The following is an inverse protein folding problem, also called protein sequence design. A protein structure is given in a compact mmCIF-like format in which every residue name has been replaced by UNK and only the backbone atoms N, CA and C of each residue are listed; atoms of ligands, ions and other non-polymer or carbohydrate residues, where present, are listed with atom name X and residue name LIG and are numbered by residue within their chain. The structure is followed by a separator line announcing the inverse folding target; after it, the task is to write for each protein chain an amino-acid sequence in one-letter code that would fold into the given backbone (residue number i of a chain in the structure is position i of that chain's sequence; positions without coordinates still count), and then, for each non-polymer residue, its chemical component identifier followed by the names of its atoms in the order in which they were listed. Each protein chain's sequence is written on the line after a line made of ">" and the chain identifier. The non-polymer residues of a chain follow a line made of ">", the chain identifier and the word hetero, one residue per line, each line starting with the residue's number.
data_IF_439901488167
#
_entry.id   IF_439901488167
#
_cell.length_a   1.000
_cell.length_b   1.000
_cell.length_c   1.000
_cell.angle_alpha   90.00
_cell.angle_beta   90.00
_cell.angle_gamma   90.00
#
_symmetry.space_group_name_H-M   'P 1'
#
loop_
_entity.id
_entity.type
_entity.pdbx_description
1 polymer ?
#
# COMPACT_ATOMS: atom_id res chain seq x y z
N UNK A 1 -17.71 51.78 -51.62
CA UNK A 1 -16.83 50.58 -51.55
C UNK A 1 -16.10 50.92 -50.17
N UNK A 2 -15.57 49.95 -49.24
CA UNK A 2 -14.92 50.56 -48.27
C UNK A 2 -13.38 49.85 -48.14
N UNK A 3 -12.80 51.15 -47.31
CA UNK A 3 -11.41 50.32 -47.33
C UNK A 3 -10.80 50.50 -45.89
N UNK A 4 -9.87 49.30 -45.43
CA UNK A 4 -8.79 49.90 -44.00
C UNK A 4 -8.02 51.02 -44.32
N UNK A 5 -7.82 51.77 -43.53
CA UNK A 5 -6.92 52.82 -43.96
C UNK A 5 -6.15 53.28 -42.68
N UNK A 6 -6.59 52.96 -41.49
CA UNK A 6 -5.27 52.51 -40.18
C UNK A 6 -5.62 51.12 -39.63
N UNK A 7 -4.63 50.91 -38.77
CA UNK A 7 -4.66 49.61 -37.57
C UNK A 7 -3.64 49.73 -36.48
N UNK A 8 -4.16 49.60 -35.63
CA UNK A 8 -3.41 49.73 -34.15
C UNK A 8 -3.87 48.42 -33.65
N UNK A 9 -2.76 48.30 -32.51
CA UNK A 9 -2.61 47.32 -31.38
C UNK A 9 -3.75 47.86 -30.34
N UNK A 10 -4.44 47.11 -29.62
CA UNK A 10 -5.16 47.33 -27.92
C UNK A 10 -6.82 47.60 -28.54
N UNK A 11 -7.75 47.54 -27.73
CA UNK A 11 -9.24 47.36 -27.81
C UNK A 11 -9.70 48.73 -27.64
N UNK A 12 -9.09 50.16 -27.22
CA UNK A 12 -9.58 51.19 -27.06
C UNK A 12 -9.03 52.04 -28.40
N UNK A 13 -10.52 52.57 -29.41
CA UNK A 13 -10.59 52.92 -30.52
C UNK A 13 -10.03 54.31 -30.32
N UNK A 14 -9.07 53.89 -31.62
CA UNK A 14 -8.24 55.34 -31.90
C UNK A 14 -6.62 55.58 -31.79
N UNK A 15 -6.58 54.27 -30.20
CA UNK A 15 -5.75 54.33 -29.23
C UNK A 15 -4.40 53.26 -29.58
N UNK A 16 -3.34 53.13 -29.30
CA UNK A 16 -2.37 52.03 -29.44
C UNK A 16 -1.36 52.20 -30.29
N UNK A 17 -0.65 51.16 -30.50
CA UNK A 17 0.55 51.37 -31.50
C UNK A 17 0.05 50.98 -32.82
N UNK A 18 -0.02 51.94 -33.80
CA UNK A 18 -0.03 51.77 -35.43
C UNK A 18 1.09 50.91 -36.13
N UNK A 19 0.24 50.64 -36.81
CA UNK A 19 0.72 49.45 -38.11
C UNK A 19 1.03 50.20 -39.21
N UNK A 20 1.56 49.44 -39.92
CA UNK A 20 1.40 49.52 -41.38
C UNK A 20 0.54 48.25 -42.19
N UNK A 21 -0.47 48.96 -42.74
CA UNK A 21 -1.55 48.14 -43.55
C UNK A 21 -0.99 47.36 -44.44
N UNK A 22 -1.16 45.97 -45.20
CA UNK A 22 -0.17 44.96 -45.67
C UNK A 22 1.32 44.82 -45.40
N UNK A 23 1.39 44.98 -44.04
CA UNK A 23 2.57 44.81 -43.38
C UNK A 23 2.58 43.93 -42.44
N UNK A 24 2.87 42.44 -42.02
CA UNK A 24 3.15 41.71 -40.91
C UNK A 24 3.80 42.14 -39.91
N UNK A 25 2.90 42.04 -38.62
CA UNK A 25 3.75 42.75 -37.64
C UNK A 25 3.71 41.67 -36.22
N UNK A 26 3.79 41.81 -35.32
CA UNK A 26 3.84 40.95 -33.91
C UNK A 26 3.25 41.74 -32.90
N UNK A 27 2.69 40.44 -32.24
CA UNK A 27 2.26 40.97 -31.17
C UNK A 27 2.44 40.19 -30.16
N UNK A 28 1.82 39.80 -28.72
CA UNK A 28 2.09 38.90 -27.72
C UNK A 28 2.25 37.73 -28.23
N UNK A 29 0.69 37.08 -28.78
CA UNK A 29 0.55 35.82 -29.15
C UNK A 29 0.56 35.47 -30.76
N UNK A 30 0.96 36.44 -31.25
CA UNK A 30 0.66 36.13 -32.84
C UNK A 30 0.84 37.08 -33.93
N UNK A 31 1.33 36.90 -35.13
CA UNK A 31 1.63 37.65 -36.10
C UNK A 31 0.59 37.63 -36.66
N UNK A 32 0.29 39.32 -36.96
CA UNK A 32 -1.06 39.54 -37.74
C UNK A 32 -0.27 40.65 -39.07
N UNK A 33 -1.12 40.25 -40.28
CA UNK A 33 -1.71 41.34 -41.08
C UNK A 33 -2.85 41.57 -41.81
N UNK A 34 -2.98 43.00 -41.75
CA UNK A 34 -4.29 43.40 -42.51
C UNK A 34 -3.99 44.71 -43.85
N UNK A 35 -4.88 43.71 -44.73
CA UNK A 35 -4.91 44.33 -46.15
C UNK A 35 -5.97 45.57 -46.18
N UNK A 36 -5.80 46.33 -47.06
CA UNK A 36 -6.44 47.91 -47.19
C UNK A 36 -8.12 47.47 -47.36
N UNK A 37 -8.08 46.27 -48.35
CA UNK A 37 -9.52 45.42 -48.88
C UNK A 37 -10.17 44.96 -47.70
N UNK A 38 -9.73 45.22 -46.53
CA UNK A 38 -10.36 44.41 -45.31
C UNK A 38 -9.93 43.16 -44.76
N UNK A 39 -9.11 42.32 -45.67
CA UNK A 39 -8.82 40.66 -45.34
C UNK A 39 -7.54 41.30 -44.26
N UNK A 40 -7.78 39.68 -43.12
CA UNK A 40 -6.20 39.54 -42.88
C UNK A 40 -5.82 38.40 -42.77
N UNK A 41 -4.44 37.70 -42.24
CA UNK A 41 -4.04 37.06 -41.51
C UNK A 41 -3.66 37.06 -40.27
N UNK A 42 -4.01 35.89 -39.25
CA UNK A 42 -3.28 36.02 -38.02
C UNK A 42 -2.91 34.63 -37.47
N UNK A 43 -1.47 34.15 -37.35
CA UNK A 43 -0.66 32.99 -36.96
C UNK A 43 -0.11 33.51 -35.29
N UNK A 44 -1.03 32.35 -34.89
CA UNK A 44 -0.57 32.06 -33.46
C UNK A 44 0.90 31.45 -32.82
N UNK A 45 1.98 32.45 -33.42
CA UNK A 45 3.19 31.90 -33.76
C UNK A 45 4.49 32.78 -32.79
N UNK A 46 3.85 33.22 -31.88
CA UNK A 46 4.58 34.06 -30.31
C UNK A 46 4.76 33.19 -29.30
N UNK A 47 6.36 33.67 -28.53
CA UNK A 47 5.88 32.73 -26.75
C UNK A 47 4.98 33.23 -26.28
N UNK A 48 4.27 34.14 -26.08
CA UNK A 48 2.20 33.92 -25.21
C UNK A 48 2.04 32.78 -25.71
N UNK A 49 1.68 32.47 -26.90
CA UNK A 49 1.18 31.48 -27.61
C UNK A 49 1.34 30.13 -27.32
N UNK A 50 2.26 29.78 -27.53
CA UNK A 50 3.48 28.62 -26.98
C UNK A 50 3.33 28.25 -25.51
N UNK A 51 3.27 29.64 -25.17
CA UNK A 51 3.16 29.21 -23.02
C UNK A 51 1.83 29.15 -23.01
N UNK A 52 0.70 29.07 -23.53
CA UNK A 52 -0.37 28.89 -23.41
C UNK A 52 -0.61 27.24 -22.66
N UNK A 53 -1.06 26.79 -21.75
CA UNK A 53 -1.71 25.50 -21.38
C UNK A 53 -3.17 25.64 -22.13
N UNK A 54 -3.16 23.76 -22.12
CA UNK A 54 -4.29 22.87 -23.31
C UNK A 54 -5.42 23.60 -22.26
N UNK A 55 -5.98 24.02 -23.36
CA UNK A 55 -7.79 24.83 -22.96
C UNK A 55 -7.58 26.30 -22.55
N UNK A 56 -6.26 26.91 -22.40
CA UNK A 56 -6.07 28.26 -21.76
C UNK A 56 -6.65 29.18 -22.92
N UNK A 57 -7.11 30.13 -22.88
CA UNK A 57 -7.17 31.12 -23.60
C UNK A 57 -6.82 32.60 -23.49
N UNK A 58 -6.47 33.57 -24.49
CA UNK A 58 -6.14 34.51 -24.56
C UNK A 58 -6.37 35.24 -25.76
N UNK A 59 -6.05 36.91 -25.60
CA UNK A 59 -6.74 37.56 -26.77
C UNK A 59 -5.88 38.49 -27.05
N UNK A 60 -5.38 38.41 -28.47
CA UNK A 60 -5.22 39.97 -29.09
C UNK A 60 -6.44 40.83 -29.52
N UNK A 61 -6.15 41.99 -29.44
CA UNK A 61 -6.97 43.02 -30.24
C UNK A 61 -6.35 44.27 -30.86
N UNK A 62 -6.99 44.24 -31.80
CA UNK A 62 -6.81 45.62 -32.46
C UNK A 62 -8.29 46.65 -33.12
N UNK A 63 -7.77 47.69 -33.22
CA UNK A 63 -8.65 48.59 -33.65
C UNK A 63 -8.37 48.89 -34.81
N UNK A 64 -9.04 49.41 -35.75
CA UNK A 64 -8.97 49.80 -36.88
C UNK A 64 -9.70 50.57 -37.71
N UNK A 65 -9.31 51.38 -38.57
CA UNK A 65 -10.20 52.57 -39.36
C UNK A 65 -10.78 51.85 -40.90
N UNK A 66 -12.42 52.04 -40.77
CA UNK A 66 -12.71 51.72 -42.41
C UNK A 66 -12.88 53.43 -42.95
N UNK A 67 -13.07 53.39 -44.36
CA UNK A 67 -13.34 54.53 -45.25
C UNK A 67 -14.18 54.28 -45.89
N UNK A 68 -15.41 55.26 -45.93
CA UNK A 68 -16.27 55.09 -47.32
C UNK A 68 -15.98 55.72 -48.27
N UNK A 69 -15.29 54.84 -49.90
CA UNK A 69 -14.41 55.74 -50.38
C UNK A 69 -15.52 56.78 -51.14
N UNK A 70 -16.99 56.96 -51.22
CA UNK A 70 -17.79 57.81 -52.19
C UNK A 70 -17.52 58.93 -50.81
N UNK A 71 -18.07 58.62 -50.28
CA UNK A 71 -18.16 59.76 -48.95
C UNK A 71 -16.85 60.41 -48.55
N UNK A 72 -15.88 59.68 -48.36
CA UNK A 72 -14.79 59.89 -47.58
C UNK A 72 -15.44 59.55 -45.60
N UNK A 73 -16.04 59.51 -45.52
CA UNK A 73 -16.60 58.93 -43.80
C UNK A 73 -15.72 58.21 -43.34
N UNK A 74 -15.29 58.24 -42.32
CA UNK A 74 -14.74 57.05 -41.61
C UNK A 74 -15.51 56.86 -40.05
N UNK A 75 -15.32 55.22 -40.02
CA UNK A 75 -15.07 54.67 -38.52
C UNK A 75 -14.62 54.08 -38.02
N UNK A 76 -14.40 53.39 -36.66
CA UNK A 76 -13.20 53.33 -35.92
C UNK A 76 -14.38 51.34 -35.35
N UNK A 77 -13.60 50.35 -35.64
CA UNK A 77 -13.96 49.42 -35.03
C UNK A 77 -12.91 48.50 -34.48
N UNK A 78 -13.06 46.95 -33.86
CA UNK A 78 -12.41 46.40 -33.03
C UNK A 78 -12.12 45.23 -33.61
N UNK A 79 -11.20 44.49 -33.88
CA UNK A 79 -11.19 42.93 -33.87
C UNK A 79 -10.44 42.36 -33.15
N UNK A 80 -10.74 41.30 -32.27
CA UNK A 80 -10.35 40.36 -31.40
C UNK A 80 -10.47 39.28 -31.29
N UNK A 81 -9.07 38.67 -31.33
CA UNK A 81 -8.53 37.68 -32.25
C UNK A 81 -8.37 36.39 -30.56
N UNK A 82 -9.30 35.06 -30.35
CA UNK A 82 -9.48 34.50 -29.10
C UNK A 82 -8.03 33.41 -29.54
N UNK A 83 -6.99 33.52 -28.91
CA UNK A 83 -5.88 32.50 -28.97
C UNK A 83 -6.57 31.05 -27.62
N UNK A 84 -6.84 29.98 -28.17
CA UNK A 84 -6.56 28.74 -27.34
C UNK A 84 -5.32 28.19 -26.99
N UNK A 85 -4.83 27.36 -26.02
CA UNK A 85 -3.59 26.75 -25.84
C UNK A 85 -4.15 25.38 -25.92
N UNK A 86 -3.16 24.82 -26.74
CA UNK A 86 -3.47 23.08 -27.44
C UNK A 86 -1.75 22.51 -26.63
N UNK A 87 -1.34 23.14 -25.68
CA UNK A 87 -0.11 22.19 -25.34
C UNK A 87 -0.51 21.75 -24.23
N UNK A 88 0.17 20.43 -23.90
CA UNK A 88 -0.22 19.52 -23.28
C UNK A 88 1.29 19.20 -22.35
N UNK A 89 1.72 19.31 -21.46
CA UNK A 89 3.31 18.66 -21.01
C UNK A 89 2.47 17.56 -19.76
N UNK A 90 3.49 16.85 -19.75
CA UNK A 90 3.44 15.59 -18.72
C UNK A 90 3.41 15.75 -17.08
N UNK A 91 2.47 15.76 -16.32
CA UNK A 91 2.84 16.01 -14.66
C UNK A 91 4.34 15.33 -14.56
N UNK A 92 4.59 15.58 -13.43
CA UNK A 92 5.71 15.54 -12.70
C UNK A 92 5.10 14.72 -11.49
N UNK A 93 5.64 13.60 -11.36
CA UNK A 93 5.02 12.40 -10.44
C UNK A 93 6.45 12.31 -9.51
N UNK A 94 6.11 12.39 -8.17
CA UNK A 94 7.67 12.48 -6.95
C UNK A 94 7.36 11.13 -6.07
N UNK A 95 8.09 10.44 -5.78
CA UNK A 95 7.79 8.81 -4.96
C UNK A 95 7.61 8.81 -3.87
N UNK A 96 6.86 8.32 -3.12
CA UNK A 96 5.95 8.08 -2.05
C UNK A 96 6.78 7.08 -0.88
N UNK A 97 6.38 7.10 0.48
CA UNK A 97 7.12 5.96 1.33
C UNK A 97 5.86 6.04 2.22
N UNK A 98 6.11 5.06 2.86
CA UNK A 98 5.37 4.32 4.31
C UNK A 98 5.88 3.72 4.80
N UNK A 99 5.92 3.33 6.29
CA UNK A 99 6.41 2.65 7.24
C UNK A 99 5.42 1.80 8.01
N UNK A 100 5.47 0.57 8.36
CA UNK A 100 4.06 -0.09 9.18
C UNK A 100 4.79 -1.19 9.73
N UNK A 101 4.53 -1.85 10.81
CA UNK A 101 4.79 -2.57 11.75
C UNK A 101 3.84 -3.75 11.08
N UNK A 102 4.26 -5.16 11.00
CA UNK A 102 3.78 -6.71 10.32
C UNK A 102 2.33 -6.82 10.83
N UNK A 103 1.66 -7.43 10.09
CA UNK A 103 0.16 -6.95 10.82
C UNK A 103 -0.89 -6.08 10.89
N UNK A 104 -0.25 -5.08 11.03
CA UNK A 104 -0.83 -3.59 10.63
C UNK A 104 -1.67 -3.46 9.30
N UNK A 105 -2.32 -1.69 9.49
CA UNK A 105 -3.01 -1.54 8.61
C UNK A 105 -2.77 -0.23 8.22
N UNK A 106 -2.00 0.49 7.43
CA UNK A 106 -1.53 2.07 6.71
C UNK A 106 -3.04 2.76 6.03
N UNK A 107 -3.49 3.38 6.64
CA UNK A 107 -4.67 3.82 5.32
C UNK A 107 -4.24 5.32 5.61
N UNK A 108 -4.30 6.16 4.36
CA UNK A 108 -4.48 7.13 3.99
C UNK A 108 -5.10 8.27 2.71
N UNK A 109 -5.77 8.90 3.29
CA UNK A 109 -7.68 9.58 3.04
C UNK A 109 -6.72 10.75 1.77
N UNK A 110 -7.31 10.97 0.87
CA UNK A 110 -7.19 12.03 -0.14
C UNK A 110 -7.39 13.13 0.49
N UNK A 111 -6.08 13.90 -0.10
CA UNK A 111 -5.35 15.25 0.33
C UNK A 111 -4.63 14.64 1.67
N UNK A 112 -4.81 13.75 2.38
CA UNK A 112 -4.40 13.44 3.90
C UNK A 112 -2.64 13.65 3.68
N UNK A 113 -2.12 14.21 4.64
CA UNK A 113 -1.05 14.23 5.46
C UNK A 113 -0.89 13.05 6.38
N UNK A 114 0.13 12.56 6.49
CA UNK A 114 0.48 10.73 6.94
C UNK A 114 -0.66 10.27 8.17
N UNK A 115 -0.93 9.44 8.12
CA UNK A 115 -1.81 9.44 8.97
C UNK A 115 -1.15 7.64 9.91
N UNK A 116 -0.78 7.67 11.09
CA UNK A 116 -0.63 6.59 11.82
C UNK A 116 -1.86 5.91 11.81
N UNK A 117 -1.16 4.50 11.35
CA UNK A 117 -1.40 2.72 11.59
C UNK A 117 -1.48 2.21 12.93
N UNK A 118 -2.68 1.40 13.18
CA UNK A 118 -2.16 0.45 14.39
C UNK A 118 -2.34 -0.30 13.96
N UNK A 119 -1.01 -1.47 14.56
CA UNK A 119 -1.20 -2.57 14.70
C UNK A 119 -1.76 -3.20 14.99
N UNK A 120 -2.24 -4.64 15.71
CA UNK A 120 -2.78 -5.64 15.95
C UNK A 120 -2.53 -5.26 17.85
N UNK A 121 -1.32 -4.92 18.28
CA UNK A 121 -1.03 -4.26 19.76
C UNK A 121 -1.11 -3.25 19.83
N UNK A 122 -2.22 -2.14 19.12
CA UNK A 122 -2.09 -0.75 19.24
C UNK A 122 -1.52 0.04 18.97
N UNK A 123 -0.12 -0.15 18.82
CA UNK A 123 0.80 0.47 18.86
C UNK A 123 1.11 1.90 17.54
N UNK A 124 1.01 3.04 17.70
CA UNK A 124 1.16 3.60 16.52
C UNK A 124 2.49 4.40 16.04
N UNK A 125 2.67 3.12 15.69
CA UNK A 125 4.68 2.85 14.77
C UNK A 125 4.66 3.05 12.87
N UNK A 126 3.28 2.90 12.52
CA UNK A 126 3.61 3.31 11.29
C UNK A 126 3.16 4.68 10.61
N UNK A 127 3.24 4.68 10.05
CA UNK A 127 3.20 6.39 9.09
C UNK A 127 3.53 6.52 7.76
N UNK A 128 2.94 7.47 6.72
CA UNK A 128 3.23 8.09 5.41
C UNK A 128 3.77 9.56 6.15
N UNK A 129 4.80 9.63 5.28
CA UNK A 129 5.94 10.81 5.45
C UNK A 129 5.79 11.69 4.45
N UNK A 130 4.70 11.36 3.33
CA UNK A 130 4.56 12.26 2.31
C UNK A 130 3.07 12.90 2.10
N UNK A 131 1.89 11.60 2.59
CA UNK A 131 0.39 11.95 2.14
C UNK A 131 -0.18 10.58 1.33
N UNK A 132 -1.34 11.49 0.45
CA UNK A 132 -1.51 10.56 -0.55
C UNK A 132 -0.45 10.40 -1.50
N UNK A 133 -0.63 9.36 -2.50
CA UNK A 133 0.59 9.51 -3.71
C UNK A 133 0.21 10.57 -4.56
N UNK A 134 -0.71 11.68 -4.47
CA UNK A 134 -0.54 12.64 -5.55
C UNK A 134 0.09 13.94 -4.85
N UNK A 135 0.12 13.78 -3.62
CA UNK A 135 0.57 15.30 -2.28
C UNK A 135 2.07 15.17 -3.04
N UNK A 136 2.63 16.11 -3.55
CA UNK A 136 3.99 16.62 -3.84
C UNK A 136 3.91 16.44 -5.58
N UNK A 137 3.11 16.15 -6.26
CA UNK A 137 3.19 16.11 -7.58
C UNK A 137 2.24 17.07 -8.23
N UNK A 138 3.18 17.39 -9.50
CA UNK A 138 2.93 18.80 -10.18
C UNK A 138 2.38 18.66 -11.60
N UNK A 139 1.70 19.44 -12.09
CA UNK A 139 1.11 19.70 -13.18
C UNK A 139 1.93 20.96 -13.75
N UNK A 140 2.51 21.41 -14.86
CA UNK A 140 3.07 22.58 -15.49
C UNK A 140 1.60 23.34 -16.54
N UNK A 141 0.93 22.55 -16.21
CA UNK A 141 -0.30 23.15 -17.08
C UNK A 141 -1.33 23.55 -15.87
N UNK A 142 -1.42 22.86 -15.29
CA UNK A 142 -2.03 23.12 -13.56
C UNK A 142 -3.31 22.45 -14.14
N UNK A 143 -3.20 21.07 -14.57
CA UNK A 143 -4.38 20.04 -14.78
C UNK A 143 -4.39 19.39 -13.26
N UNK A 144 -5.52 18.66 -13.32
CA UNK A 144 -6.24 18.16 -12.06
C UNK A 144 -5.58 16.33 -12.52
N UNK A 145 -4.24 16.11 -11.56
CA UNK A 145 -3.79 14.45 -11.46
C UNK A 145 -4.71 13.28 -10.98
N UNK A 146 -4.75 12.30 -11.42
CA UNK A 146 -5.26 11.24 -11.09
C UNK A 146 -4.48 9.85 -11.16
N UNK A 147 -4.28 9.40 -10.54
CA UNK A 147 -4.00 7.67 -10.59
C UNK A 147 -4.53 7.05 -11.57
N UNK A 148 -4.21 6.50 -12.68
CA UNK A 148 -4.53 5.92 -13.87
C UNK A 148 -4.14 4.52 -13.85
N UNK A 149 -3.18 4.09 -13.29
CA UNK A 149 -2.44 2.66 -13.30
C UNK A 149 -1.61 1.96 -12.30
N UNK A 150 -1.40 0.98 -11.68
CA UNK A 150 -0.71 0.53 -11.32
C UNK A 150 -0.29 -0.76 -11.65
N UNK A 151 1.37 -1.29 -11.51
CA UNK A 151 1.95 -2.49 -11.74
C UNK A 151 1.25 -3.67 -10.97
N UNK A 152 1.05 -4.35 -12.08
CA UNK A 152 0.61 -5.41 -11.50
C UNK A 152 -1.27 -5.84 -10.50
N UNK A 153 -1.77 -4.90 -11.18
CA UNK A 153 -3.38 -4.91 -11.04
C UNK A 153 -3.89 -3.68 -11.15
N UNK A 154 -5.07 -3.05 -10.87
CA UNK A 154 -6.08 -1.91 -11.27
C UNK A 154 -6.23 -1.23 -10.74
N UNK A 155 -6.60 0.37 -10.46
CA UNK A 155 -6.82 1.36 -9.39
C UNK A 155 -8.16 0.99 -8.49
N UNK A 156 -7.86 1.02 -7.28
CA UNK A 156 -9.14 0.78 -6.79
C UNK A 156 -9.34 -1.02 -6.40
N UNK A 157 -8.19 -1.89 -6.78
CA UNK A 157 -8.41 -3.05 -6.44
C UNK A 157 -6.93 -3.46 -5.73
N UNK A 158 -7.17 -4.78 -4.88
CA UNK A 158 -5.57 -4.97 -4.12
C UNK A 158 -4.90 -5.61 -4.61
N UNK A 159 -3.57 -4.90 -4.89
CA UNK A 159 -2.52 -5.77 -5.52
C UNK A 159 -1.64 -6.11 -4.41
N UNK A 160 -1.08 -7.44 -4.35
CA UNK A 160 -0.25 -8.42 -3.89
C UNK A 160 1.18 -8.16 -3.61
N UNK A 161 2.15 -7.66 -2.48
CA UNK A 161 3.19 -7.23 -2.70
C UNK A 161 4.06 -8.41 -1.62
N UNK A 162 5.56 -8.49 -1.41
CA UNK A 162 5.74 -9.90 -0.75
C UNK A 162 5.46 -9.61 0.51
N UNK A 163 5.65 -8.72 1.11
CA UNK A 163 5.02 -8.36 2.75
C UNK A 163 3.47 -7.89 3.06
N UNK A 164 2.84 -7.07 2.24
CA UNK A 164 1.63 -7.12 2.33
C UNK A 164 0.25 -6.21 0.90
N UNK A 165 -0.40 -6.24 1.22
CA UNK A 165 -1.54 -5.86 0.16
C UNK A 165 -1.74 -4.43 -0.15
N UNK A 166 -1.57 -3.83 -0.93
CA UNK A 166 -1.89 -2.38 -1.44
C UNK A 166 -3.24 -2.28 -2.36
N UNK A 167 -3.78 -1.26 -1.50
CA UNK A 167 -5.19 -0.63 -2.34
C UNK A 167 -4.93 0.76 -2.71
N UNK A 168 -4.75 1.43 -4.13
CA UNK A 168 -4.67 2.44 -4.07
C UNK A 168 -5.65 2.84 -5.09
N UNK A 169 -6.38 4.32 -4.96
CA UNK A 169 -7.62 4.71 -5.56
C UNK A 169 -7.02 5.66 -6.33
N UNK A 170 -7.86 6.38 -7.20
CA UNK A 170 -8.11 7.53 -8.69
C UNK A 170 -7.13 8.92 -8.04
N UNK A 171 -8.11 9.15 -6.47
CA UNK A 171 -7.60 10.19 -5.95
C UNK A 171 -6.52 10.29 -5.49
N UNK A 172 -5.81 9.65 -5.16
CA UNK A 172 -4.11 9.20 -5.08
C UNK A 172 -4.64 8.40 -3.15
N UNK A 173 -5.57 8.55 -3.08
CA UNK A 173 -5.46 7.82 -1.13
C UNK A 173 -5.71 6.00 -1.56
N UNK A 174 -4.70 5.85 -0.61
CA UNK A 174 -4.37 4.29 -0.80
C UNK A 174 -4.26 3.86 0.88
N UNK A 175 -4.72 2.37 0.97
CA UNK A 175 -4.65 0.91 2.06
C UNK A 175 -3.33 0.50 1.66
N UNK A 176 -2.77 0.01 2.86
CA UNK A 176 -1.67 -0.94 2.75
C UNK A 176 -1.66 -2.17 4.01
N UNK A 177 -2.04 -2.95 3.74
CA UNK A 177 -1.74 -4.56 4.79
C UNK A 177 -0.93 -4.88 5.14
N UNK A 178 0.46 -5.13 6.19
CA UNK A 178 1.03 -5.86 6.12
C UNK A 178 0.34 -7.43 6.54
N UNK A 179 -0.09 -8.49 5.57
CA UNK A 179 -1.08 -9.51 5.65
C UNK A 179 0.02 -10.33 5.13
N UNK A 180 0.70 -10.49 4.39
CA UNK A 180 1.46 -11.68 3.87
C UNK A 180 2.40 -12.46 4.82
N UNK A 181 2.84 -14.14 4.89
CA UNK A 181 3.33 -15.00 5.72
C UNK A 181 5.00 -14.40 5.55
N UNK A 182 5.17 -13.80 4.68
CA UNK A 182 6.89 -13.28 4.97
C UNK A 182 7.09 -11.58 5.71
N UNK A 183 5.65 -11.17 6.16
CA UNK A 183 6.03 -10.12 6.87
C UNK A 183 6.10 -10.63 8.54
N UNK A 184 5.10 -11.52 8.42
CA UNK A 184 4.52 -12.57 9.81
C UNK A 184 5.74 -13.39 10.02
N UNK A 185 6.95 -13.62 9.21
CA UNK A 185 8.38 -14.11 9.49
C UNK A 185 9.42 -13.19 9.76
N UNK A 186 9.17 -12.00 10.11
CA UNK A 186 10.43 -10.61 10.26
C UNK A 186 9.85 -10.72 12.06
N UNK A 187 11.54 -11.06 12.19
CA UNK A 187 11.68 -11.11 13.70
C UNK A 187 11.85 -9.05 14.23
N UNK A 188 11.46 -9.21 15.71
CA UNK A 188 11.90 -7.83 15.84
C UNK A 188 13.14 -7.14 15.73
N UNK A 189 12.79 -6.28 14.74
CA UNK A 189 13.92 -5.53 14.74
C UNK A 189 14.34 -5.71 13.11
N UNK A 190 13.91 -6.62 12.22
CA UNK A 190 14.30 -6.87 11.17
C UNK A 190 13.16 -6.17 10.22
N UNK A 191 13.41 -5.79 9.13
CA UNK A 191 12.71 -5.12 7.76
C UNK A 191 12.64 -5.56 6.81
N UNK A 192 11.11 -5.50 5.99
CA UNK A 192 11.01 -5.80 4.41
C UNK A 192 10.99 -4.74 3.74
N UNK A 193 10.53 -4.75 2.52
CA UNK A 193 10.41 -3.51 1.62
C UNK A 193 9.55 -4.34 0.79
N UNK A 194 8.00 -3.65 0.75
CA UNK A 194 7.35 -3.49 -1.01
C UNK A 194 7.36 -2.38 -1.77
N UNK A 195 7.65 -2.57 -2.72
CA UNK A 195 7.62 -1.30 -4.12
C UNK A 195 6.49 -1.28 -5.10
N UNK A 196 5.64 -0.31 -5.50
CA UNK A 196 4.69 -0.42 -6.01
C UNK A 196 4.55 0.43 -7.01
N UNK A 197 5.15 0.56 -8.60
CA UNK A 197 5.06 1.31 -9.40
C UNK A 197 3.59 1.50 -9.94
N UNK A 198 3.29 2.84 -10.17
CA UNK A 198 1.82 3.76 -10.36
C UNK A 198 2.08 4.67 -11.54
N UNK A 199 0.94 5.22 -12.25
CA UNK A 199 1.09 6.02 -12.92
C UNK A 199 0.00 7.36 -12.73
N UNK A 200 0.74 8.62 -13.02
CA UNK A 200 -0.28 9.62 -12.70
C UNK A 200 -0.33 10.27 -14.08
N UNK A 201 -1.92 10.19 -14.40
CA UNK A 201 -2.40 11.38 -15.08
C UNK A 201 -3.24 12.45 -15.04
N UNK A 202 -3.40 13.62 -16.36
CA UNK A 202 -3.42 14.93 -16.32
C UNK A 202 -5.03 14.70 -16.72
N UNK A 203 -5.37 13.72 -16.93
CA UNK A 203 -6.51 13.30 -17.97
C UNK A 203 -6.69 14.42 -19.32
N UNK A 204 -5.43 14.79 -20.03
CA UNK A 204 -5.42 14.98 -21.22
C UNK A 204 -3.96 14.48 -22.35
N UNK A 205 -4.12 13.19 -21.95
CA UNK A 205 -3.18 12.58 -22.41
C UNK A 205 -1.26 12.55 -22.05
N UNK A 206 -1.57 13.37 -21.11
CA UNK A 206 0.20 13.44 -20.65
C UNK A 206 0.15 12.51 -19.04
N UNK A 207 1.16 11.54 -19.36
CA UNK A 207 1.42 10.90 -18.22
C UNK A 207 2.86 10.70 -17.55
N UNK A 208 3.10 10.29 -15.78
CA UNK A 208 4.50 10.19 -15.60
C UNK A 208 4.31 9.01 -14.17
N UNK A 209 5.27 8.52 -13.76
CA UNK A 209 5.35 7.09 -13.26
C UNK A 209 5.80 7.80 -12.01
N UNK A 210 5.63 7.11 -11.01
CA UNK A 210 6.15 6.89 -9.85
C UNK A 210 6.13 6.19 -8.67
N UNK A 211 6.92 5.53 -7.33
CA UNK A 211 6.87 4.59 -6.99
C UNK A 211 6.27 4.76 -5.41
N UNK A 212 5.62 3.81 -5.03
CA UNK A 212 5.01 3.38 -3.36
C UNK A 212 5.89 2.94 -2.35
N UNK A 213 7.00 3.14 -1.87
CA UNK A 213 7.60 1.90 -0.97
C UNK A 213 6.85 1.79 0.56
N UNK A 214 6.82 0.66 0.67
CA UNK A 214 6.53 0.56 2.15
C UNK A 214 7.84 -0.27 3.06
N UNK A 215 8.28 0.53 4.10
CA UNK A 215 9.15 -0.58 5.13
C UNK A 215 8.07 -1.37 5.90
N UNK A 216 8.35 -2.31 5.50
CA UNK A 216 7.63 -3.53 6.87
C UNK A 216 8.70 -3.54 7.79
N UNK A 217 7.90 -3.37 9.38
CA UNK A 217 8.88 -3.74 10.75
C UNK A 217 8.18 -4.62 11.38
N UNK A 218 9.44 -6.03 11.19
CA UNK A 218 8.84 -6.97 12.26
C UNK A 218 9.01 -6.87 13.70
N UNK A 219 7.60 -7.62 14.11
CA UNK A 219 7.05 -7.79 15.40
C UNK A 219 7.33 -9.12 16.02
N UNK A 220 7.37 -9.23 17.44
CA UNK A 220 7.00 -9.97 18.27
C UNK A 220 6.04 -10.94 18.07
N UNK A 221 5.92 -12.18 17.00
CA UNK A 221 4.84 -13.41 17.13
C UNK A 221 4.28 -14.15 18.36
N UNK A 222 3.44 -14.14 18.90
CA UNK A 222 3.00 -15.42 19.61
C UNK A 222 2.78 -16.76 19.12
N UNK A 223 3.35 -18.00 19.54
CA UNK A 223 3.63 -18.91 19.04
C UNK A 223 2.23 -19.74 19.25
N UNK A 224 2.37 -20.80 18.00
CA UNK A 224 0.95 -21.57 18.28
C UNK A 224 0.61 -22.89 18.77
N UNK A 225 0.94 -23.14 19.57
CA UNK A 225 0.74 -24.80 20.07
C UNK A 225 -0.51 -25.14 19.66
N UNK A 226 -0.27 -26.79 19.03
CA UNK A 226 -1.01 -27.86 18.71
C UNK A 226 -1.10 -29.02 19.41
N UNK A 227 -1.95 -29.40 19.89
CA UNK A 227 -2.65 -30.50 20.92
C UNK A 227 -2.28 -31.55 20.58
N UNK A 228 -1.60 -32.45 21.74
CA UNK A 228 -0.88 -33.71 21.75
C UNK A 228 -1.52 -34.78 22.18
N UNK A 229 -0.82 -36.05 21.54
CA UNK A 229 -1.80 -37.23 22.27
C UNK A 229 -0.83 -38.40 22.09
N UNK A 230 -1.63 -39.15 23.25
CA UNK A 230 -0.34 -40.50 23.49
C UNK A 230 -1.91 -41.59 24.46
N UNK A 231 -1.20 -42.51 24.34
CA UNK A 231 -2.18 -43.57 24.79
C UNK A 231 -0.98 -44.89 25.46
N UNK A 232 -1.85 -45.28 26.54
CA UNK A 232 -1.04 -46.29 27.36
C UNK A 232 -1.86 -46.94 28.06
N UNK A 233 -1.21 -48.31 27.85
CA UNK A 233 -1.88 -49.66 28.74
C UNK A 233 -1.65 -49.08 31.12
N UNK A 234 -2.35 -49.68 31.46
CA UNK A 234 -2.94 -49.47 33.01
C UNK A 234 -1.50 -50.62 33.07
N UNK A 235 -0.30 -49.21 34.82
CA UNK A 235 0.68 -50.59 35.06
C UNK A 235 1.82 -49.88 34.12
N UNK A 236 1.30 -48.89 33.04
CA UNK A 236 2.75 -49.26 32.33
C UNK A 236 3.20 -47.67 32.31
N UNK A 237 4.49 -47.02 31.24
CA UNK A 237 5.09 -46.14 31.26
C UNK A 237 5.40 -45.29 30.02
N UNK A 238 4.51 -44.64 29.71
CA UNK A 238 4.70 -43.47 28.51
C UNK A 238 6.14 -42.52 28.60
N UNK A 239 7.40 -42.72 27.60
CA UNK A 239 8.12 -41.49 27.90
C UNK A 239 8.61 -41.02 26.77
N UNK A 240 8.30 -39.52 26.62
CA UNK A 240 8.92 -39.13 25.26
C UNK A 240 10.16 -38.00 25.44
N UNK A 241 11.39 -38.48 24.62
CA UNK A 241 12.40 -37.87 24.94
C UNK A 241 12.31 -36.30 23.94
N UNK A 242 12.77 -35.57 24.41
CA UNK A 242 13.28 -34.19 23.93
C UNK A 242 13.46 -34.33 21.83
N UNK A 243 12.70 -33.33 20.88
CA UNK A 243 13.36 -33.95 19.74
C UNK A 243 12.62 -35.35 19.27
N UNK A 244 12.33 -36.06 20.01
CA UNK A 244 11.59 -37.38 20.11
C UNK A 244 10.57 -37.51 19.25
N UNK A 245 10.25 -38.83 18.52
CA UNK A 245 9.00 -39.22 17.84
C UNK A 245 8.92 -39.85 18.62
N UNK A 246 7.11 -40.75 18.76
CA UNK A 246 6.77 -41.55 19.54
C UNK A 246 7.70 -42.81 19.76
N UNK A 247 7.41 -42.73 20.82
CA UNK A 247 8.34 -43.73 21.60
C UNK A 247 7.28 -45.03 22.23
N UNK A 248 7.36 -46.32 21.71
CA UNK A 248 6.63 -47.13 22.15
C UNK A 248 7.24 -47.57 24.03
N UNK A 249 5.64 -47.18 25.14
CA UNK A 249 6.36 -47.51 26.43
C UNK A 249 6.08 -48.99 26.70
N UNK A 250 6.65 -49.59 27.46
CA UNK A 250 6.51 -51.56 27.70
C UNK A 250 5.68 -51.51 29.30
N UNK A 251 4.73 -52.50 29.33
CA UNK A 251 3.99 -52.31 30.36
C UNK A 251 5.09 -54.03 31.24
N UNK A 252 4.43 -54.09 32.36
CA UNK A 252 4.35 -55.28 33.34
C UNK A 252 4.45 -56.28 32.63
N UNK A 253 4.02 -56.58 31.29
CA UNK A 253 3.63 -57.45 30.15
C UNK A 253 4.69 -57.62 29.05
N UNK A 254 5.69 -56.41 28.93
CA UNK A 254 6.45 -56.65 27.66
C UNK A 254 5.83 -56.18 26.43
N UNK A 255 4.33 -56.09 26.44
CA UNK A 255 3.68 -55.85 25.41
C UNK A 255 3.85 -54.30 25.01
N UNK A 256 4.20 -54.36 23.71
CA UNK A 256 4.24 -52.93 23.00
C UNK A 256 2.98 -52.27 23.00
N UNK A 257 2.08 -51.35 23.67
CA UNK A 257 0.97 -51.01 23.70
C UNK A 257 0.81 -49.67 24.03
N UNK A 258 1.70 -49.27 24.48
CA UNK A 258 1.66 -47.80 24.52
C UNK A 258 2.68 -47.07 23.32
N UNK A 259 1.61 -45.65 22.67
CA UNK A 259 2.74 -44.94 22.54
C UNK A 259 1.82 -43.58 22.03
N UNK A 260 2.71 -42.61 21.84
CA UNK A 260 2.83 -41.05 21.36
C UNK A 260 2.45 -40.75 19.44
N UNK A 261 1.91 -40.35 19.64
CA UNK A 261 1.48 -40.08 17.63
C UNK A 261 2.27 -38.71 17.37
N UNK A 262 2.45 -37.83 18.26
CA UNK A 262 3.26 -36.43 17.83
C UNK A 262 4.38 -36.27 18.15
N UNK A 263 5.12 -36.99 19.07
CA UNK A 263 6.19 -37.03 19.40
C UNK A 263 6.34 -36.19 21.15
N UNK A 264 7.77 -35.09 21.30
CA UNK A 264 7.39 -34.50 22.62
C UNK A 264 6.39 -33.23 22.33
N UNK A 265 5.65 -32.46 22.94
CA UNK A 265 4.62 -31.61 22.85
C UNK A 265 4.52 -30.13 22.46
N UNK A 266 6.61 -30.25 21.78
CA UNK A 266 6.50 -28.87 20.74
C UNK A 266 6.90 -29.10 19.61
N UNK A 267 6.63 -30.72 19.33
CA UNK A 267 7.12 -30.80 18.52
C UNK A 267 6.20 -30.81 16.43
N UNK A 268 5.18 -30.27 17.18
CA UNK A 268 4.38 -30.08 15.88
C UNK A 268 3.43 -28.41 16.03
N UNK A 269 4.45 -27.87 17.50
CA UNK A 269 3.76 -26.24 17.66
C UNK A 269 4.57 -25.44 16.55
N UNK A 270 4.29 -24.55 16.13
CA UNK A 270 4.78 -23.37 15.69
C UNK A 270 4.83 -22.30 15.82
N UNK A 271 5.70 -21.22 15.34
CA UNK A 271 5.76 -19.92 15.72
C UNK A 271 5.89 -19.02 14.23
N UNK A 272 5.93 -18.25 13.88
CA UNK A 272 5.75 -17.19 12.23
C UNK A 272 7.33 -16.74 12.34
N UNK A 273 7.83 -15.79 13.33
CA UNK A 273 9.02 -15.40 13.04
C UNK A 273 10.49 -16.62 13.21
N UNK A 274 9.53 -17.97 13.06
CA UNK A 274 10.56 -19.05 12.65
C UNK A 274 11.91 -19.40 13.86
N UNK A 275 10.92 -19.11 15.30
CA UNK A 275 12.03 -19.52 16.44
C UNK A 275 12.01 -20.38 16.80
N UNK A 276 13.28 -21.55 16.48
CA UNK A 276 13.68 -22.77 16.36
C UNK A 276 13.45 -23.17 18.51
N UNK A 277 13.29 -21.82 18.74
CA UNK A 277 13.11 -22.28 20.20
C UNK A 277 12.18 -22.14 21.57
N UNK A 278 11.14 -22.62 20.71
CA UNK A 278 9.68 -23.02 21.83
C UNK A 278 10.29 -23.56 23.43
N UNK A 279 9.40 -23.52 24.24
CA UNK A 279 9.68 -24.25 25.79
C UNK A 279 8.40 -24.16 26.20
N UNK A 280 8.11 -25.34 26.59
CA UNK A 280 6.88 -24.98 27.51
C UNK A 280 7.32 -24.38 28.69
N UNK A 281 6.35 -23.23 29.20
CA UNK A 281 6.61 -21.97 30.03
C UNK A 281 5.94 -22.35 31.18
N UNK A 282 4.87 -23.27 31.38
CA UNK A 282 4.04 -23.66 32.46
C UNK A 282 3.30 -24.97 32.22
N UNK A 283 2.69 -25.61 33.03
CA UNK A 283 1.68 -26.68 33.33
C UNK A 283 0.85 -26.54 34.23
N UNK A 284 -0.66 -26.63 33.83
CA UNK A 284 -1.76 -25.98 34.89
C UNK A 284 -1.54 -27.20 35.77
N UNK A 285 -1.97 -26.84 36.59
CA UNK A 285 -2.04 -27.56 38.34
C UNK A 285 -0.77 -28.78 38.96
N UNK A 286 0.26 -27.92 38.31
CA UNK A 286 1.45 -28.08 38.58
C UNK A 286 2.80 -27.07 38.43
N UNK A 287 4.09 -28.06 38.20
CA UNK A 287 5.09 -27.29 38.13
C UNK A 287 5.70 -28.57 37.63
N UNK A 288 7.11 -27.96 36.00
CA UNK A 288 7.77 -28.59 35.13
C UNK A 288 8.61 -29.55 35.69
N UNK A 289 8.94 -30.61 35.55
CA UNK A 289 9.90 -31.30 35.58
C UNK A 289 8.77 -31.63 36.97
N UNK A 290 8.16 -32.24 37.91
CA UNK A 290 7.53 -32.18 38.83
C UNK A 290 6.27 -33.07 38.57
N UNK A 291 6.05 -34.32 38.96
CA UNK A 291 4.97 -35.41 38.64
C UNK A 291 3.51 -34.26 38.87
N UNK A 292 2.63 -34.51 37.78
CA UNK A 292 1.02 -33.76 38.13
C UNK A 292 0.21 -34.96 38.18
N UNK A 293 -0.87 -35.17 39.17
CA UNK A 293 -0.99 -36.04 39.19
C UNK A 293 -3.20 -35.67 38.11
N UNK A 294 -2.80 -36.82 37.71
CA UNK A 294 -4.37 -36.96 37.13
C UNK A 294 -5.34 -38.04 37.76
N UNK A 295 -6.29 -38.36 37.18
CA UNK A 295 -7.40 -39.35 37.73
C UNK A 295 -6.65 -40.54 37.61
N UNK A 296 -6.13 -41.15 36.29
CA UNK A 296 -5.93 -42.12 35.88
C UNK A 296 -3.97 -42.49 35.93
N UNK A 297 -3.06 -41.40 35.70
CA UNK A 297 -1.48 -41.33 35.60
C UNK A 297 -1.28 -39.90 36.40
N UNK A 298 0.12 -40.03 36.19
CA UNK A 298 1.04 -38.78 36.65
C UNK A 298 1.94 -38.74 35.68
N UNK A 299 1.61 -37.40 35.12
CA UNK A 299 2.19 -36.72 34.09
C UNK A 299 3.58 -35.83 34.32
N UNK A 300 4.75 -36.35 34.03
CA UNK A 300 6.16 -35.38 34.28
C UNK A 300 6.25 -35.00 33.01
N UNK A 301 6.14 -33.15 32.91
CA UNK A 301 6.32 -32.62 31.69
C UNK A 301 7.67 -31.49 31.83
N UNK A 302 8.76 -31.41 30.87
CA UNK A 302 9.38 -30.66 30.84
C UNK A 302 9.76 -29.37 29.88
N UNK A 303 10.53 -28.57 30.30
CA UNK A 303 10.28 -27.53 29.63
C UNK A 303 11.22 -27.28 28.16
N UNK A 304 11.62 -28.61 27.95
CA UNK A 304 11.88 -28.90 26.45
C UNK A 304 10.96 -29.74 25.44
N UNK A 305 9.66 -29.76 26.12
CA UNK A 305 8.93 -30.36 25.37
C UNK A 305 8.80 -32.10 25.98
N UNK A 306 9.81 -32.63 26.44
CA UNK A 306 9.93 -33.91 26.83
C UNK A 306 9.21 -34.52 27.64
N UNK A 307 8.27 -35.44 27.90
CA UNK A 307 7.61 -35.47 29.06
C UNK A 307 7.51 -37.47 29.74
N UNK A 308 7.49 -37.66 30.66
CA UNK A 308 6.67 -38.85 30.83
C UNK A 308 5.59 -38.63 31.09
N UNK A 309 4.37 -40.20 31.01
CA UNK A 309 2.97 -40.13 32.00
C UNK A 309 3.05 -41.98 32.57
N UNK A 310 3.06 -42.07 34.02
CA UNK A 310 2.97 -43.23 34.44
C UNK A 310 1.20 -43.18 34.76
N UNK A 311 0.74 -44.52 34.29
CA UNK A 311 -0.63 -44.91 34.67
C UNK A 311 -0.55 -45.63 35.87
N UNK A 312 -0.44 -44.89 36.91
CA UNK A 312 0.09 -45.24 38.36
C UNK A 312 -1.61 -44.85 39.45
N UNK A 313 -1.86 -44.43 39.12
CA UNK A 313 -3.51 -44.02 40.11
C UNK A 313 -4.71 -45.05 40.17
N UNK A 314 -5.33 -44.77 41.41
CA UNK A 314 -6.11 -46.25 41.08
C UNK A 314 -7.49 -46.02 40.46
N UNK A 315 -7.51 -44.63 39.47
CA UNK A 315 -8.77 -44.89 38.32
C UNK A 315 -8.37 -45.71 37.31
N UNK A 316 -6.92 -46.08 36.92
CA UNK A 316 -6.41 -47.00 35.99
C UNK A 316 -6.39 -47.59 36.78
N UNK A 317 -6.32 -48.54 37.53
CA UNK A 317 -6.61 -50.14 38.29
C UNK A 317 -7.87 -50.17 38.38
N UNK A 318 -8.75 -49.36 38.15
CA UNK A 318 -10.17 -49.32 38.12
C UNK A 318 -10.99 -49.76 36.99
N UNK A 319 -10.18 -49.72 35.66
CA UNK A 319 -10.49 -49.83 34.42
C UNK A 319 -11.25 -51.41 34.15
N UNK A 320 -12.27 -51.44 33.35
CA UNK A 320 -12.77 -52.75 33.02
C UNK A 320 -11.87 -52.94 31.69
N UNK A 321 -11.68 -54.27 31.66
CA UNK A 321 -10.51 -55.01 30.16
C UNK A 321 -11.20 -54.47 29.16
N UNK A 322 -10.45 -53.76 28.44
CA UNK A 322 -10.86 -52.96 27.18
C UNK A 322 -11.77 -51.29 27.13
N UNK A 323 -11.80 -51.13 28.48
CA UNK A 323 -12.01 -49.75 28.82
C UNK A 323 -10.85 -48.79 28.24
N UNK A 324 -11.24 -47.49 28.13
CA UNK A 324 -10.88 -46.37 27.84
C UNK A 324 -11.30 -45.47 28.32
N UNK A 325 -9.95 -44.76 29.51
CA UNK A 325 -10.43 -43.35 30.13
C UNK A 325 -9.14 -41.85 29.26
N UNK A 326 -9.33 -41.41 29.65
CA UNK A 326 -8.92 -39.62 29.05
C UNK A 326 -7.88 -39.06 30.27
N UNK A 327 -6.63 -38.81 30.76
CA UNK A 327 -6.46 -37.42 31.45
C UNK A 327 -6.15 -36.40 30.42
N UNK A 328 -6.19 -35.18 30.62
CA UNK A 328 -6.08 -34.14 30.06
C UNK A 328 -4.82 -33.22 30.62
N UNK A 329 -4.00 -32.76 30.35
CA UNK A 329 -3.30 -31.47 30.66
C UNK A 329 -2.92 -30.73 29.79
N UNK A 330 -3.20 -29.02 30.48
CA UNK A 330 -2.98 -27.89 29.97
C UNK A 330 -1.73 -27.65 30.02
N UNK A 331 -0.78 -27.03 29.63
CA UNK A 331 0.37 -26.66 29.46
C UNK A 331 0.25 -25.02 28.31
N UNK A 332 1.23 -24.23 28.59
CA UNK A 332 1.81 -23.19 27.98
C UNK A 332 2.83 -22.95 27.09
N UNK A 333 2.98 -23.34 25.66
CA UNK A 333 4.10 -22.72 25.18
C UNK A 333 4.80 -21.07 24.86
N UNK A 334 5.90 -21.11 25.25
CA UNK A 334 6.12 -20.07 24.58
C UNK A 334 7.64 -19.79 24.12
N UNK A 335 7.88 -18.44 23.53
CA UNK A 335 9.59 -18.38 22.41
C UNK A 335 10.14 -17.99 23.28
N UNK A 336 10.16 -16.90 24.16
CA UNK A 336 10.90 -16.50 25.38
C UNK A 336 11.31 -14.86 25.48
N UNK A 337 9.92 -14.50 24.49
CA UNK A 337 10.15 -13.13 24.34
C UNK A 337 8.96 -11.99 25.42
#
# INVERSE_FOLDING_TARGET
>A
SFTITAIRTGSSEGAGTAKTIGQAFTTTYGTMTVNADGSYTYAADQNGSTSLSNGATATDSFNYTVQDHNSGDTDIATLVITITGSNNRNPVASNDTGVIIEDGTLTVADGGSAVTGTDSNNNNESGDTTGDVLVGDTDPDGDTLTVDAISGGSVGSAVTGTFGTLTIQSNGSYSYVADQAAADALDPGDTGTDTFTYTVGDGNDGSDTATLTFTIIGADDDPVGVNDTGYINEDATLSVSDGGSAVTGSDSNNNNESGDTTGDVLANDTDADGDSSLVVSAISGGTLGQGVAGTYGTLTLNANGSYSYVANQSGADGLAANATATDVFTYTVSDGA
#
